data_IF_192341541165
#
_entry.id   IF_192341541165
#
_cell.length_a   1.000
_cell.length_b   1.000
_cell.length_c   1.000
_cell.angle_alpha   90.00
_cell.angle_beta   90.00
_cell.angle_gamma   90.00
#
_symmetry.space_group_name_H-M   'P 1'
#
loop_
_entity.id
_entity.type
_entity.pdbx_description
1 polymer ?
#
# COMPACT_ATOMS: atom_id res chain seq x y z
N UNK A 1 -7.69 -1.14 -11.36
CA UNK A 1 -7.03 -1.37 -10.51
C UNK A 1 -6.76 -3.42 -10.03
N UNK A 2 -7.45 -4.06 -10.85
CA UNK A 2 -6.35 -5.59 -10.53
C UNK A 2 -5.40 -5.66 -10.68
N UNK A 3 -4.48 -5.34 -11.45
CA UNK A 3 -3.42 -6.00 -11.88
C UNK A 3 -2.54 -4.73 -11.29
N UNK A 4 -2.64 -3.49 -11.99
CA UNK A 4 -1.79 -2.30 -11.03
C UNK A 4 -1.55 -2.05 -9.40
N UNK A 5 -2.91 -2.31 -9.05
CA UNK A 5 -2.92 -2.66 -7.31
C UNK A 5 -1.91 -3.08 -6.49
N UNK A 6 -1.69 -4.59 -7.22
CA UNK A 6 -0.54 -5.16 -6.81
C UNK A 6 0.82 -5.00 -6.78
N UNK A 7 0.96 -4.11 -7.49
CA UNK A 7 2.17 -3.18 -8.01
C UNK A 7 2.14 -1.97 -7.11
N UNK A 8 1.41 -1.36 -6.68
CA UNK A 8 1.48 -0.53 -5.41
C UNK A 8 2.07 -1.14 -4.48
N UNK A 9 1.47 -2.39 -4.25
CA UNK A 9 2.23 -3.02 -2.47
C UNK A 9 2.93 -2.98 -3.15
N UNK A 10 3.70 -3.99 -4.26
CA UNK A 10 5.17 -4.10 -4.23
C UNK A 10 5.94 -2.94 -3.59
N UNK A 11 5.33 -1.78 -5.15
CA UNK A 11 6.59 -0.36 -4.46
C UNK A 11 6.30 0.00 -2.99
N UNK A 12 5.87 -0.19 -2.06
CA UNK A 12 5.70 0.08 -0.96
C UNK A 12 6.50 -0.91 -0.37
N UNK A 13 5.97 -2.13 -0.47
CA UNK A 13 7.10 -3.08 0.02
C UNK A 13 8.98 -3.07 -0.55
N UNK A 14 9.37 -2.62 -1.73
CA UNK A 14 10.64 -1.80 -1.90
C UNK A 14 11.07 -0.70 -1.50
N UNK A 15 10.24 -0.02 -1.25
CA UNK A 15 10.43 1.18 -0.40
C UNK A 15 10.72 1.13 1.22
N UNK A 16 9.99 0.13 1.91
CA UNK A 16 10.65 -1.25 3.01
C UNK A 16 11.74 -1.41 3.28
N UNK A 17 12.11 -2.44 2.02
CA UNK A 17 13.30 -3.14 2.13
C UNK A 17 14.60 -1.73 1.69
N UNK A 18 14.39 -0.95 1.05
CA UNK A 18 15.22 -0.35 0.93
C UNK A 18 15.93 0.22 2.42
N UNK A 19 14.60 1.25 3.14
CA UNK A 19 14.81 1.61 3.91
C UNK A 19 15.11 1.05 5.25
N UNK A 20 15.25 0.07 5.20
CA UNK A 20 15.39 -1.67 6.89
C UNK A 20 17.10 -1.51 6.05
N UNK A 21 17.47 -1.37 4.84
CA UNK A 21 18.73 -1.45 4.50
C UNK A 21 19.48 -0.82 5.41
N UNK A 22 19.35 0.71 5.22
CA UNK A 22 19.96 1.94 5.57
C UNK A 22 19.73 1.88 7.12
N UNK A 23 19.16 1.21 7.84
CA UNK A 23 19.12 0.49 9.46
C UNK A 23 20.31 -0.25 9.25
N UNK A 24 20.56 -1.66 9.09
CA UNK A 24 21.69 -2.02 9.32
C UNK A 24 21.26 -3.64 9.17
N UNK A 25 19.99 -3.66 8.49
CA UNK A 25 18.72 -4.91 8.50
C UNK A 25 19.62 -5.88 7.18
N UNK A 26 19.66 -6.92 7.39
CA UNK A 26 20.16 -7.77 6.45
C UNK A 26 19.41 -7.58 4.92
N UNK A 27 19.47 -8.26 3.76
CA UNK A 27 18.29 -7.86 2.81
C UNK A 27 17.26 -8.94 2.51
N UNK A 28 17.65 -10.28 2.71
CA UNK A 28 17.27 -11.12 2.67
C UNK A 28 16.09 -11.06 3.86
N UNK A 29 17.03 -11.15 4.96
CA UNK A 29 15.79 -11.09 6.04
C UNK A 29 14.63 -10.43 6.21
N UNK A 30 15.18 -9.07 5.62
CA UNK A 30 14.25 -7.93 5.44
C UNK A 30 13.20 -8.47 4.48
N UNK A 31 13.78 -8.91 3.47
CA UNK A 31 12.85 -8.66 2.07
C UNK A 31 11.99 -10.29 2.86
N UNK A 32 12.23 -11.47 4.04
CA UNK A 32 11.06 -12.39 4.12
C UNK A 32 10.32 -11.86 5.51
N UNK A 33 10.71 -11.01 6.06
CA UNK A 33 9.75 -10.06 6.84
C UNK A 33 8.71 -8.78 6.64
N UNK A 34 9.22 -8.49 5.85
CA UNK A 34 8.51 -7.78 4.74
C UNK A 34 6.73 -8.63 3.74
N UNK A 35 7.67 -9.74 3.56
CA UNK A 35 6.60 -10.71 2.66
C UNK A 35 5.64 -11.33 3.81
N UNK A 36 6.05 -11.99 4.66
CA UNK A 36 5.36 -11.99 5.23
C UNK A 36 4.28 -11.15 6.07
N UNK A 37 4.57 -9.88 6.41
CA UNK A 37 3.84 -9.08 6.99
C UNK A 37 3.01 -8.57 5.65
N UNK A 38 2.76 -8.25 4.48
CA UNK A 38 2.12 -8.02 3.64
C UNK A 38 0.56 -9.51 3.78
N UNK A 39 1.55 -10.68 3.68
CA UNK A 39 0.91 -12.20 3.73
C UNK A 39 0.07 -11.73 4.76
N UNK A 40 0.42 -11.30 6.01
CA UNK A 40 -0.74 -11.04 7.21
C UNK A 40 -1.64 -9.94 7.58
N UNK A 41 -1.27 -9.04 6.75
CA UNK A 41 -2.39 -7.56 6.68
C UNK A 41 -3.40 -8.22 5.47
N UNK A 42 -2.95 -8.96 4.44
CA UNK A 42 -3.58 -9.62 3.52
C UNK A 42 -5.18 -10.77 3.78
N UNK A 43 -4.31 -11.69 4.83
CA UNK A 43 -4.93 -12.69 5.57
C UNK A 43 -6.10 -12.24 6.87
N UNK A 44 -5.88 -11.35 7.30
CA UNK A 44 -6.32 -9.90 8.14
C UNK A 44 -7.85 -9.61 7.52
N UNK A 45 -7.63 -8.86 6.48
CA UNK A 45 -8.24 -8.41 5.52
C UNK A 45 -9.30 -9.12 5.04
N UNK A 46 -8.82 -10.64 4.78
CA UNK A 46 -9.49 -11.54 4.47
C UNK A 46 -10.68 -12.43 4.96
N UNK A 47 -10.41 -12.06 6.54
CA UNK A 47 -10.61 -13.09 7.52
C UNK A 47 -12.27 -12.80 8.19
N UNK A 48 -13.12 -11.76 7.52
CA UNK A 48 -14.78 -11.27 7.76
C UNK A 48 -15.85 -11.24 7.34
N UNK A 49 -16.43 -12.30 7.46
CA UNK A 49 -17.47 -13.34 7.25
C UNK A 49 -18.77 -12.43 7.63
N UNK A 50 -18.82 -11.21 7.54
CA UNK A 50 -20.21 -10.29 7.58
C UNK A 50 -19.96 -8.65 7.31
N UNK A 51 -19.32 -8.33 7.56
CA UNK A 51 -18.84 -6.93 6.74
C UNK A 51 -17.54 -6.43 7.39
N UNK A 52 -16.81 -6.47 5.96
CA UNK A 52 -15.19 -5.83 6.26
C UNK A 52 -14.65 -4.87 7.07
N UNK A 53 -14.06 -4.76 7.91
CA UNK A 53 -14.33 -3.25 8.97
C UNK A 53 -13.10 -2.40 7.80
N UNK A 54 -13.08 -0.78 7.86
CA UNK A 54 -12.64 -0.45 7.03
C UNK A 54 -10.80 -0.70 7.59
N UNK A 55 -10.11 -0.45 6.80
CA UNK A 55 -8.71 -0.65 6.62
C UNK A 55 -7.46 0.23 8.00
N UNK A 56 -8.22 1.85 8.42
CA UNK A 56 -7.93 2.43 9.43
C UNK A 56 -8.20 1.68 10.40
N UNK A 57 -9.46 0.88 10.71
CA UNK A 57 -9.87 0.35 12.01
C UNK A 57 -8.24 -0.54 12.03
N UNK A 58 -8.39 -1.51 11.27
CA UNK A 58 -6.79 -2.85 11.40
C UNK A 58 -5.57 -1.62 12.51
N UNK A 59 -5.68 -0.58 11.39
CA UNK A 59 -4.31 0.62 11.79
C UNK A 59 -4.13 1.03 12.92
N UNK A 60 -5.52 0.85 13.71
CA UNK A 60 -6.06 1.72 14.80
C UNK A 60 -5.84 0.16 16.24
N UNK A 61 -6.47 -0.98 15.48
CA UNK A 61 -5.89 -1.75 16.67
C UNK A 61 -4.33 -2.18 16.61
N UNK A 62 -3.70 -2.00 15.62
CA UNK A 62 -1.99 -2.49 15.69
C UNK A 62 -1.04 -1.25 16.08
N UNK A 63 -2.04 -0.09 16.09
CA UNK A 63 -1.01 0.81 16.70
C UNK A 63 -1.45 1.32 18.53
N UNK A 64 -0.53 1.31 18.62
CA UNK A 64 -0.33 1.66 19.99
C UNK A 64 -0.60 3.05 20.50
N UNK A 65 -1.19 4.17 21.46
CA UNK A 65 -0.48 5.45 21.69
C UNK A 65 0.97 5.66 22.33
N UNK A 66 1.92 6.57 21.80
CA UNK A 66 3.06 6.38 21.84
C UNK A 66 4.04 5.31 21.11
N UNK A 67 3.58 4.53 20.36
CA UNK A 67 3.76 3.46 20.10
C UNK A 67 4.75 3.68 18.32
N UNK A 68 5.77 2.75 17.95
CA UNK A 68 6.79 3.15 16.93
C UNK A 68 5.71 3.14 15.46
N UNK A 69 4.28 2.48 15.70
CA UNK A 69 3.88 2.11 14.19
C UNK A 69 2.86 3.32 14.72
N UNK A 70 2.37 4.18 15.35
CA UNK A 70 1.91 5.40 15.51
C UNK A 70 2.60 6.32 14.86
N UNK A 71 3.87 6.91 15.63
CA UNK A 71 5.03 7.17 15.02
C UNK A 71 5.09 7.43 13.13
N UNK A 72 5.00 6.14 13.25
CA UNK A 72 5.11 6.12 10.84
C UNK A 72 4.13 6.75 10.99
N UNK A 73 2.71 6.00 10.80
CA UNK A 73 1.47 6.47 10.41
C UNK A 73 1.50 7.92 10.42
N UNK A 74 1.87 8.56 11.59
CA UNK A 74 1.65 10.16 11.52
C UNK A 74 2.75 10.58 10.75
N UNK A 75 4.19 10.29 10.16
CA UNK A 75 4.88 10.55 9.24
C UNK A 75 3.95 10.52 8.01
N UNK A 76 3.23 9.64 7.23
CA UNK A 76 2.28 8.76 6.44
C UNK A 76 1.67 10.05 6.45
N UNK A 77 0.52 10.14 7.22
CA UNK A 77 -0.37 11.35 7.13
C UNK A 77 -0.10 12.90 7.20
N UNK A 78 1.13 13.12 7.57
CA UNK A 78 1.81 14.66 7.15
C UNK A 78 2.20 14.41 5.89
N UNK A 79 2.67 13.32 5.03
CA UNK A 79 3.15 13.45 3.80
C UNK A 79 2.02 13.30 2.95
N UNK A 80 0.78 13.09 3.46
CA UNK A 80 -0.59 13.51 2.67
C UNK A 80 -0.57 12.30 1.86
N UNK A 81 -0.48 11.18 2.47
CA UNK A 81 -0.91 9.66 1.45
C UNK A 81 -1.74 9.60 0.91
N UNK A 82 -2.66 10.13 1.09
CA UNK A 82 -3.93 9.70 0.90
C UNK A 82 -4.14 10.60 -0.50
N UNK A 83 -3.55 11.91 -0.78
CA UNK A 83 -3.42 12.72 -1.80
C UNK A 83 -2.57 12.11 -2.84
N UNK A 84 -1.72 11.36 -2.36
CA UNK A 84 -0.44 10.72 -3.31
C UNK A 84 -1.60 9.78 -3.90
N UNK A 85 -2.28 8.88 -3.09
CA UNK A 85 -3.02 7.43 -3.53
C UNK A 85 -3.95 8.23 -4.56
N UNK A 86 -4.67 9.34 -4.43
CA UNK A 86 -5.87 9.70 -5.35
C UNK A 86 -5.41 10.58 -6.72
N UNK A 87 -4.53 11.37 -6.28
CA UNK A 87 -3.18 11.86 -7.52
C UNK A 87 -3.20 10.34 -8.45
N UNK A 88 -2.68 9.30 -8.04
CA UNK A 88 -2.53 8.47 -8.72
C UNK A 88 -3.60 7.60 -9.79
N UNK A 89 -4.66 7.25 -8.59
CA UNK A 89 -5.53 6.74 -9.02
C UNK A 89 -6.02 7.40 -10.31
N UNK A 90 -6.37 9.28 -10.24
CA UNK A 90 -6.74 9.86 -11.12
C UNK A 90 -5.90 9.67 -12.66
N UNK A 91 -5.04 9.55 -12.31
CA UNK A 91 -3.65 9.33 -13.68
C UNK A 91 -4.00 8.05 -14.04
N UNK A 92 -4.46 7.17 -13.50
CA UNK A 92 -5.09 5.32 -14.20
C UNK A 92 -6.01 5.92 -14.52
N UNK A 93 -6.95 6.55 -14.22
CA UNK A 93 -8.18 6.95 -14.47
C UNK A 93 -8.10 7.64 -16.10
N UNK A 94 -7.57 8.80 -16.11
CA UNK A 94 -6.75 9.19 -17.17
C UNK A 94 -6.51 8.81 -18.41
N UNK A 95 -5.49 8.16 -17.94
CA UNK A 95 -4.37 7.18 -19.19
C UNK A 95 -5.33 5.78 -19.59
N UNK A 96 -6.80 4.96 -18.78
CA UNK A 96 -7.42 4.21 -19.42
C UNK A 96 -8.70 4.97 -20.42
N UNK A 97 -8.70 6.18 -20.07
CA UNK A 97 -10.07 6.95 -21.04
C UNK A 97 -9.15 6.90 -22.00
N UNK A 98 -7.59 7.63 -21.95
CA UNK A 98 -6.83 7.89 -23.58
C UNK A 98 -7.19 6.16 -24.10
N UNK A 99 -6.30 5.87 -23.44
CA UNK A 99 -6.54 4.09 -24.42
C UNK A 99 -7.64 4.01 -24.71
N UNK A 100 -8.72 4.05 -24.56
CA UNK A 100 -9.99 3.85 -25.04
C UNK A 100 -10.58 4.74 -26.12
N UNK A 101 -9.83 6.28 -26.03
CA UNK A 101 -10.42 6.73 -27.59
C UNK A 101 -9.09 6.38 -28.31
N UNK A 102 -8.58 5.89 -28.09
CA UNK A 102 -7.09 6.14 -28.86
C UNK A 102 -7.48 4.39 -29.63
N UNK A 103 -8.07 3.48 -29.42
CA UNK A 103 -8.61 2.11 -29.88
C UNK A 103 -10.01 2.26 -30.55
N UNK A 104 -10.75 3.68 -30.30
CA UNK A 104 -11.36 4.03 -31.05
C UNK A 104 -11.54 4.34 -32.35
N UNK A 105 -10.86 5.30 -32.41
CA UNK A 105 -10.39 6.42 -33.49
C UNK A 105 -9.66 5.22 -34.60
N UNK A 106 -8.95 3.95 -34.16
CA UNK A 106 -8.32 3.11 -35.31
C UNK A 106 -9.44 2.09 -36.32
N UNK A 107 -10.60 2.19 -35.82
CA UNK A 107 -11.80 1.92 -36.32
C UNK A 107 -12.39 2.70 -37.65
#
# INVERSE_FOLDING_TARGET
>A
LSGSGIAYFFRLMQAMLDAGERYGFERDELYDIITWTAVGAGTLALDNNATPPEFADYCKQIAVPGGTTEAALDIFNHANLDRIVDDAMAAVAARSRAIADELTRDW
#
